data_IF_541230169199
#
_entry.id   IF_541230169199
#
_cell.length_a   1.000
_cell.length_b   1.000
_cell.length_c   1.000
_cell.angle_alpha   90.00
_cell.angle_beta   90.00
_cell.angle_gamma   90.00
#
_symmetry.space_group_name_H-M   'P 1'
#
loop_
_entity.id
_entity.type
_entity.pdbx_description
1 polymer ?
#
# COMPACT_ATOMS: atom_id res chain seq x y z
N UNK A 1 -2.78 -8.24 9.99
CA UNK A 1 -2.77 -8.64 8.46
C UNK A 1 -1.22 -9.45 8.22
N UNK A 2 -1.42 -9.98 7.81
CA UNK A 2 -0.39 -11.21 7.71
C UNK A 2 0.44 -10.80 7.10
N UNK A 3 1.87 -11.34 6.49
CA UNK A 3 3.02 -10.72 6.07
C UNK A 3 2.64 -11.22 4.77
N UNK A 4 2.21 -12.59 4.00
CA UNK A 4 1.35 -12.95 2.41
C UNK A 4 0.40 -12.08 2.24
N UNK A 5 -0.46 -11.75 3.24
CA UNK A 5 -1.35 -10.74 2.27
C UNK A 5 -0.81 -9.14 2.29
N UNK A 6 0.22 -9.01 3.19
CA UNK A 6 1.06 -7.45 2.87
C UNK A 6 1.75 -7.68 1.64
N UNK A 7 2.19 -9.07 1.31
CA UNK A 7 2.61 -8.67 0.12
C UNK A 7 2.24 -8.95 -1.22
N UNK A 8 0.79 -9.34 -0.92
CA UNK A 8 -0.16 -9.30 -2.43
C UNK A 8 -0.70 -8.23 -2.62
N UNK A 9 -1.08 -7.09 -1.28
CA UNK A 9 -1.69 -6.10 -1.29
C UNK A 9 -0.51 -5.04 -1.79
N UNK A 10 0.89 -5.06 -1.45
CA UNK A 10 1.84 -4.90 -2.37
C UNK A 10 1.85 -4.67 -3.80
N UNK A 11 1.78 -6.02 -3.92
CA UNK A 11 1.86 -6.28 -5.59
C UNK A 11 0.92 -5.79 -6.52
N UNK A 12 -0.55 -6.03 -5.74
CA UNK A 12 -1.41 -5.00 -6.56
C UNK A 12 -1.11 -4.05 -6.59
N UNK A 13 -0.74 -3.26 -5.91
CA UNK A 13 -0.74 -1.78 -5.68
C UNK A 13 0.23 -1.71 -7.47
N UNK A 14 1.44 -2.26 -7.26
CA UNK A 14 2.66 -1.98 -8.13
C UNK A 14 1.53 -2.19 -9.49
N UNK A 15 0.95 -3.58 -9.55
CA UNK A 15 0.19 -3.56 -10.87
C UNK A 15 -0.48 -2.32 -11.07
N UNK A 16 -2.09 -1.79 -10.30
CA UNK A 16 -2.55 -0.82 -10.15
C UNK A 16 -1.56 0.57 -11.13
N UNK A 17 -0.23 0.14 -10.22
CA UNK A 17 0.24 2.13 -10.60
C UNK A 17 0.63 1.48 -12.30
N UNK A 18 1.17 0.54 -12.64
CA UNK A 18 1.42 -0.13 -13.86
C UNK A 18 0.64 0.20 -14.75
N UNK A 19 -1.09 -0.07 -14.44
CA UNK A 19 -2.21 0.22 -15.45
C UNK A 19 -2.41 1.49 -15.55
N UNK A 20 -1.76 2.44 -14.34
CA UNK A 20 -2.87 3.90 -14.84
C UNK A 20 -1.80 4.41 -15.40
N UNK A 21 -0.33 4.18 -15.74
CA UNK A 21 0.83 4.46 -16.61
C UNK A 21 0.58 4.10 -18.28
N UNK A 22 0.09 2.90 -18.05
CA UNK A 22 -0.76 2.93 -19.63
C UNK A 22 -1.88 3.62 -19.75
N UNK A 23 -2.88 3.77 -19.23
CA UNK A 23 -3.53 5.04 -19.22
C UNK A 23 -2.88 5.87 -19.82
N UNK A 24 -2.09 6.57 -19.03
CA UNK A 24 -1.51 7.82 -19.47
C UNK A 24 -1.03 7.85 -20.70
N UNK A 25 -0.26 6.53 -21.46
CA UNK A 25 0.52 6.28 -22.67
C UNK A 25 -0.53 6.09 -23.38
N UNK A 26 -1.93 5.78 -23.43
CA UNK A 26 -2.66 5.35 -24.38
C UNK A 26 -3.42 6.55 -25.41
N UNK A 27 -3.86 6.12 -26.46
CA UNK A 27 -3.97 7.19 -27.22
C UNK A 27 -5.30 8.27 -26.84
N UNK A 28 -5.62 9.27 -27.23
CA UNK A 28 -6.74 10.34 -27.12
C UNK A 28 -7.81 9.53 -27.48
N UNK A 29 -9.19 9.78 -26.47
CA UNK A 29 -10.19 9.03 -27.39
C UNK A 29 -10.68 10.09 -28.19
N UNK A 30 -11.57 9.45 -29.44
CA UNK A 30 -11.70 10.55 -30.59
C UNK A 30 -13.20 10.50 -30.18
N UNK A 31 -13.86 10.08 -29.18
CA UNK A 31 -15.39 10.34 -28.76
C UNK A 31 -15.67 10.66 -27.17
N UNK A 32 -16.22 11.42 -27.09
CA UNK A 32 -17.14 11.33 -25.92
C UNK A 32 -17.39 9.86 -24.96
N UNK A 33 -18.11 8.86 -25.91
CA UNK A 33 -18.51 7.70 -25.05
C UNK A 33 -16.99 6.94 -24.67
N UNK A 34 -15.68 7.22 -25.69
CA UNK A 34 -14.71 6.63 -25.58
C UNK A 34 -13.78 7.62 -24.64
N UNK A 35 -14.03 8.92 -24.04
CA UNK A 35 -13.26 9.44 -22.85
C UNK A 35 -14.25 9.13 -22.11
N UNK A 36 -15.59 9.04 -21.66
CA UNK A 36 -16.10 8.50 -20.19
C UNK A 36 -15.63 7.54 -19.96
N UNK A 37 -15.77 6.34 -20.97
CA UNK A 37 -14.93 4.63 -20.45
C UNK A 37 -13.51 4.56 -20.06
N UNK A 38 -12.49 5.81 -20.97
CA UNK A 38 -11.22 6.07 -20.26
C UNK A 38 -10.91 6.53 -18.79
N UNK A 39 -11.88 7.69 -19.20
CA UNK A 39 -11.69 8.31 -17.63
C UNK A 39 -12.53 6.86 -16.11
N UNK A 40 -13.39 6.98 -16.37
CA UNK A 40 -14.20 5.81 -15.63
C UNK A 40 -13.09 4.53 -15.69
N UNK A 41 -12.73 4.33 -16.18
CA UNK A 41 -11.86 2.90 -15.80
C UNK A 41 -10.57 3.69 -14.99
N UNK A 42 -10.07 5.03 -15.43
CA UNK A 42 -8.89 5.23 -14.62
C UNK A 42 -9.06 5.60 -12.99
N UNK A 43 -10.57 6.36 -12.80
CA UNK A 43 -11.08 6.26 -11.35
C UNK A 43 -11.33 5.23 -10.73
N UNK A 44 -11.47 3.91 -11.44
CA UNK A 44 -11.84 2.96 -10.32
C UNK A 44 -10.39 2.51 -9.79
N UNK A 45 -9.17 2.42 -10.97
CA UNK A 45 -8.27 2.05 -10.75
C UNK A 45 -7.23 3.09 -9.93
N UNK A 46 -7.41 4.25 -9.72
CA UNK A 46 -7.44 4.75 -8.63
C UNK A 46 -7.69 4.93 -7.12
N UNK A 47 -9.10 4.35 -7.30
CA UNK A 47 -10.15 4.01 -5.93
C UNK A 47 -9.41 3.05 -5.58
N UNK A 48 -9.28 1.83 -6.11
CA UNK A 48 -8.49 0.74 -5.44
C UNK A 48 -7.16 1.05 -4.86
N UNK A 49 -6.62 1.68 -5.85
CA UNK A 49 -5.08 1.67 -5.43
C UNK A 49 -4.97 2.98 -4.16
N UNK A 50 -6.03 4.06 -4.19
CA UNK A 50 -6.24 4.52 -2.59
C UNK A 50 -6.79 4.00 -1.51
N UNK A 51 -7.45 2.76 -2.05
CA UNK A 51 -8.13 2.19 -0.96
C UNK A 51 -7.08 1.23 -0.07
N UNK A 52 -6.12 0.08 -1.06
CA UNK A 52 -4.83 0.00 -0.91
C UNK A 52 -3.99 0.31 0.64
N UNK A 53 -3.48 1.59 -0.49
CA UNK A 53 -2.92 2.73 0.52
C UNK A 53 -3.29 2.76 1.65
N UNK A 54 -4.59 3.29 1.83
CA UNK A 54 -5.32 3.29 2.95
C UNK A 54 -4.52 1.88 3.81
N UNK A 55 -4.97 1.06 3.56
CA UNK A 55 -5.00 -0.59 4.78
C UNK A 55 -3.22 -0.46 4.76
N UNK A 56 -2.30 -0.14 3.62
CA UNK A 56 -1.20 -0.61 4.17
C UNK A 56 -0.78 0.46 5.02
N UNK A 57 -1.21 1.95 5.18
CA UNK A 57 -0.80 3.17 6.14
C UNK A 57 -1.72 2.46 7.68
N UNK A 58 -2.40 2.13 7.80
CA UNK A 58 -3.30 1.93 8.86
C UNK A 58 -2.14 0.63 9.69
N UNK A 59 -2.12 -0.36 9.11
CA UNK A 59 -1.19 -1.43 9.15
C UNK A 59 0.09 -0.91 9.88
N UNK A 60 0.83 -0.39 9.20
CA UNK A 60 2.15 0.61 9.63
C UNK A 60 1.64 1.18 10.66
N UNK A 61 1.04 1.96 11.02
CA UNK A 61 0.46 2.99 12.35
C UNK A 61 0.66 1.90 13.44
N UNK A 62 -0.07 0.88 12.84
CA UNK A 62 -0.25 -0.17 14.32
C UNK A 62 1.41 -0.64 14.36
N UNK A 63 1.75 -1.30 13.80
CA UNK A 63 3.24 -2.14 14.10
C UNK A 63 4.30 -0.77 14.37
N UNK A 64 4.07 0.16 14.46
CA UNK A 64 5.12 1.42 14.35
C UNK A 64 4.24 1.72 16.03
N UNK A 65 3.27 1.95 16.42
CA UNK A 65 2.94 1.71 17.88
C UNK A 65 3.44 0.87 18.87
N UNK A 66 2.96 -0.62 18.01
CA UNK A 66 3.57 -1.60 18.66
C UNK A 66 4.85 -1.74 19.33
N UNK A 67 5.71 -1.36 17.82
CA UNK A 67 6.53 -1.29 18.24
C UNK A 67 7.49 0.01 19.54
N UNK A 68 7.01 0.95 19.68
CA UNK A 68 7.16 1.80 20.68
C UNK A 68 7.05 1.36 21.82
N UNK A 69 5.88 0.93 21.80
CA UNK A 69 5.25 0.62 23.45
C UNK A 69 6.52 -0.46 23.52
N UNK A 70 6.91 -1.65 23.10
CA UNK A 70 7.72 -2.71 23.02
C UNK A 70 9.41 -1.85 23.68
N UNK A 71 9.51 -0.50 22.67
CA UNK A 71 10.75 -0.02 23.12
C UNK A 71 10.57 0.62 24.61
N UNK A 72 9.70 1.10 25.16
CA UNK A 72 9.33 1.53 26.45
C UNK A 72 9.17 0.53 27.34
N UNK A 73 8.49 -0.21 27.39
CA UNK A 73 8.92 -1.47 28.14
C UNK A 73 9.94 -2.29 28.41
N UNK A 74 10.81 -2.38 27.29
CA UNK A 74 12.42 -3.14 26.95
C UNK A 74 13.48 -1.68 28.35
N UNK A 75 12.89 -0.50 28.52
CA UNK A 75 13.83 0.43 28.88
C UNK A 75 12.96 0.30 30.36
N UNK A 76 11.96 0.39 30.66
CA UNK A 76 11.64 -0.07 31.80
C UNK A 76 11.93 -1.16 32.53
N UNK A 77 11.84 -2.11 31.95
CA UNK A 77 12.51 -3.34 32.43
C UNK A 77 14.00 -3.70 32.50
N UNK A 78 14.40 -2.40 32.28
CA UNK A 78 16.11 -3.12 32.36
C UNK A 78 16.49 -4.33 31.66
N UNK A 79 15.78 -4.62 31.17
CA UNK A 79 16.00 -5.97 30.17
C UNK A 79 17.22 -5.36 28.93
N UNK A 80 18.44 -5.68 28.36
CA UNK A 80 18.81 -5.53 27.25
C UNK A 80 18.23 -5.57 26.06
N UNK A 81 18.14 -5.12 25.08
CA UNK A 81 17.77 -5.15 23.86
C UNK A 81 17.96 -7.03 23.02
N UNK A 82 17.10 -7.59 23.19
CA UNK A 82 17.51 -8.84 22.28
C UNK A 82 18.26 -8.32 20.66
N UNK A 83 19.46 -8.40 20.82
CA UNK A 83 20.21 -8.45 19.48
C UNK A 83 19.44 -9.48 18.24
N UNK A 84 18.75 -9.22 17.40
CA UNK A 84 18.08 -9.83 16.41
C UNK A 84 19.07 -10.30 15.52
N UNK A 85 19.37 -12.05 15.68
CA UNK A 85 20.83 -11.93 14.99
C UNK A 85 20.03 -12.31 13.31
N UNK A 86 20.05 -11.41 12.88
CA UNK A 86 19.91 -11.70 11.30
C UNK A 86 20.90 -12.73 10.68
N UNK A 87 19.83 -14.19 10.23
CA UNK A 87 20.17 -14.71 9.59
C UNK A 87 20.01 -14.69 8.08
#
# INVERSE_FOLDING_TARGET
MTRDEKIELIQRVLGLKHKLKVHDSMKSPETHEELSASLFSRWELEDELKAIESLLEQERHICVQAKIKQVETDYLSGQPRAKTKVK
#
